data_IF_646181540256
#
_entry.id   IF_646181540256
#
_cell.length_a   1.000
_cell.length_b   1.000
_cell.length_c   1.000
_cell.angle_alpha   90.00
_cell.angle_beta   90.00
_cell.angle_gamma   90.00
#
_symmetry.space_group_name_H-M   'P 1'
#
loop_
_entity.id
_entity.type
_entity.pdbx_description
1 polymer ?
#
# COMPACT_ATOMS: atom_id res chain seq x y z
N UNK A 1 -63.74 6.45 77.15
CA UNK A 1 -64.20 6.03 75.16
C UNK A 1 -62.84 6.14 74.52
N UNK A 2 -62.35 5.32 74.14
CA UNK A 2 -60.50 5.96 73.90
C UNK A 2 -60.43 5.84 72.16
N UNK A 3 -60.55 7.02 71.60
CA UNK A 3 -60.15 6.91 69.92
C UNK A 3 -58.58 6.55 69.90
N UNK A 4 -58.54 4.96 69.11
CA UNK A 4 -57.02 4.22 68.54
C UNK A 4 -56.86 4.80 67.42
N UNK A 5 -56.02 6.20 66.86
CA UNK A 5 -55.48 6.58 65.79
C UNK A 5 -54.62 5.29 65.24
N UNK A 6 -54.76 4.87 63.65
CA UNK A 6 -54.29 4.30 63.23
C UNK A 6 -53.08 4.87 62.03
N UNK A 7 -51.82 4.88 62.78
CA UNK A 7 -50.71 5.72 61.76
C UNK A 7 -50.70 4.58 60.32
N UNK A 8 -51.07 5.20 59.38
CA UNK A 8 -50.51 4.64 57.94
C UNK A 8 -49.23 5.22 57.83
N UNK A 9 -48.04 3.55 57.70
CA UNK A 9 -46.52 4.06 57.04
C UNK A 9 -46.72 3.80 55.70
N UNK A 10 -46.76 5.36 55.15
CA UNK A 10 -46.12 4.89 53.47
C UNK A 10 -44.57 4.88 53.15
N UNK A 11 -44.63 3.17 53.10
CA UNK A 11 -43.43 3.09 52.68
C UNK A 11 -42.84 3.47 50.64
N UNK A 12 -42.17 4.53 50.63
CA UNK A 12 -41.48 5.11 49.23
C UNK A 12 -40.35 4.03 48.45
N UNK A 13 -41.05 2.94 48.11
CA UNK A 13 -39.30 2.02 47.62
C UNK A 13 -39.31 3.07 46.15
N UNK A 14 -37.89 3.82 46.11
CA UNK A 14 -37.22 4.49 45.15
C UNK A 14 -36.80 2.71 44.99
N UNK A 15 -37.04 2.82 43.54
CA UNK A 15 -36.74 1.58 42.43
C UNK A 15 -35.28 2.61 41.51
N UNK A 16 -34.52 2.73 42.05
CA UNK A 16 -33.33 3.00 41.04
C UNK A 16 -32.94 2.23 39.98
N UNK A 17 -33.50 2.45 38.81
CA UNK A 17 -33.11 1.50 37.85
C UNK A 17 -32.22 2.22 37.26
N UNK A 18 -30.93 1.47 37.70
CA UNK A 18 -29.81 1.30 36.86
C UNK A 18 -29.72 1.05 35.79
N UNK A 19 -29.69 1.98 34.78
CA UNK A 19 -29.65 0.91 33.47
C UNK A 19 -28.46 1.12 33.57
N UNK A 20 -27.92 -0.49 32.81
CA UNK A 20 -26.68 -0.83 32.29
C UNK A 20 -26.82 -0.87 30.95
N UNK A 21 -26.20 0.07 30.40
CA UNK A 21 -25.30 0.74 29.44
C UNK A 21 -24.64 -0.65 29.43
N UNK A 22 -25.41 -1.44 28.51
CA UNK A 22 -23.95 -2.44 27.91
C UNK A 22 -23.60 -1.74 27.11
N UNK A 23 -22.23 -0.87 27.22
CA UNK A 23 -21.71 -1.18 25.55
C UNK A 23 -21.37 -2.71 25.45
N UNK A 24 -21.79 -3.38 24.50
CA UNK A 24 -21.19 -4.56 23.64
C UNK A 24 -19.45 -4.22 23.75
N UNK A 25 -18.53 -4.37 24.05
CA UNK A 25 -17.48 -4.60 23.30
C UNK A 25 -17.68 -5.44 22.70
N UNK A 26 -17.10 -4.86 21.23
CA UNK A 26 -17.15 -5.87 20.03
C UNK A 26 -15.70 -6.63 20.32
N UNK A 27 -16.14 -7.65 20.60
CA UNK A 27 -14.76 -8.45 20.80
C UNK A 27 -13.85 -8.41 19.40
N UNK A 28 -12.93 -8.42 19.76
CA UNK A 28 -11.42 -8.74 18.25
C UNK A 28 -11.71 -9.92 17.49
N UNK A 29 -11.86 -9.80 16.50
CA UNK A 29 -12.62 -11.16 15.80
C UNK A 29 -13.94 -11.58 15.68
N UNK A 30 -14.72 -10.87 16.35
CA UNK A 30 -16.44 -11.35 16.10
C UNK A 30 -16.75 -11.33 14.46
N UNK A 31 -16.18 -10.73 14.16
CA UNK A 31 -16.82 -10.55 12.34
C UNK A 31 -15.91 -11.02 11.61
N UNK A 32 -14.29 -11.63 11.78
CA UNK A 32 -13.47 -12.39 11.27
C UNK A 32 -13.96 -13.99 10.99
N UNK A 33 -15.14 -14.15 10.50
CA UNK A 33 -15.74 -15.40 9.58
C UNK A 33 -16.01 -15.01 8.29
N UNK A 34 -16.18 -16.23 7.55
CA UNK A 34 -17.15 -16.39 5.87
C UNK A 34 -16.04 -16.25 5.28
N UNK A 35 -16.74 -15.73 4.01
CA UNK A 35 -15.61 -15.75 2.85
C UNK A 35 -15.97 -14.09 1.92
N UNK A 36 -14.87 -13.66 1.85
CA UNK A 36 -14.86 -12.17 0.81
C UNK A 36 -14.40 -12.04 0.01
N UNK A 37 -14.43 -11.96 -1.53
CA UNK A 37 -13.30 -11.06 -2.55
C UNK A 37 -12.85 -10.22 -2.35
N UNK A 38 -11.86 -9.40 -2.45
CA UNK A 38 -10.55 -8.61 -2.78
C UNK A 38 -10.24 -8.37 -4.17
N UNK A 39 -10.31 -7.34 -4.90
CA UNK A 39 -9.51 -7.12 -6.20
C UNK A 39 -8.13 -6.20 -5.67
N UNK A 40 -7.44 -6.41 -6.41
CA UNK A 40 -6.05 -5.73 -5.77
C UNK A 40 -5.08 -5.36 -7.29
N UNK A 41 -4.49 -4.33 -7.34
CA UNK A 41 -3.59 -3.80 -8.10
C UNK A 41 -2.43 -4.79 -8.00
N UNK A 42 -2.00 -5.51 -8.76
CA UNK A 42 -1.00 -6.45 -9.09
C UNK A 42 0.33 -5.96 -8.41
N UNK A 43 0.87 -4.74 -8.43
CA UNK A 43 1.86 -4.13 -7.53
C UNK A 43 2.11 -4.11 -6.16
N UNK A 44 0.74 -4.68 -5.65
CA UNK A 44 0.39 -5.18 -4.43
C UNK A 44 0.44 -6.49 -3.65
N UNK A 45 0.49 -7.48 -4.44
CA UNK A 45 0.74 -8.43 -4.53
C UNK A 45 1.18 -8.93 -3.41
N UNK A 46 2.60 -8.98 -3.47
CA UNK A 46 3.33 -9.52 -2.50
C UNK A 46 2.71 -8.94 -0.85
N UNK A 47 2.57 -8.19 -0.56
CA UNK A 47 1.66 -7.16 0.50
C UNK A 47 0.46 -8.25 0.81
N UNK A 48 -0.63 -8.17 0.10
CA UNK A 48 -1.99 -8.67 0.15
C UNK A 48 -1.65 -10.47 0.14
N UNK A 49 -0.61 -10.95 -0.33
CA UNK A 49 -0.57 -12.29 -0.01
C UNK A 49 -0.41 -12.37 1.54
N UNK A 50 1.00 -11.72 1.96
CA UNK A 50 1.12 -11.91 3.35
C UNK A 50 0.24 -11.73 4.19
N UNK A 51 -0.56 -10.51 4.24
CA UNK A 51 -2.09 -9.97 4.88
C UNK A 51 -2.59 -10.86 4.85
N UNK A 52 -3.07 -11.46 3.95
CA UNK A 52 -4.36 -12.66 4.04
C UNK A 52 -3.88 -14.12 4.42
N UNK A 53 -2.81 -14.06 4.45
CA UNK A 53 -2.05 -15.50 4.94
C UNK A 53 -1.81 -15.10 6.74
N UNK A 54 -1.42 -14.30 7.17
CA UNK A 54 -1.20 -14.08 8.22
C UNK A 54 -2.55 -13.47 8.67
N UNK A 55 -3.31 -13.37 7.96
CA UNK A 55 -5.00 -12.58 9.15
C UNK A 55 -5.62 -14.37 8.65
N UNK A 56 -5.85 -15.39 7.93
CA UNK A 56 -6.56 -16.70 7.84
C UNK A 56 -5.38 -17.24 9.08
N UNK A 57 -4.30 -17.36 9.38
CA UNK A 57 -3.87 -17.62 10.39
C UNK A 57 -4.32 -17.43 11.68
N UNK A 58 -4.65 -16.36 12.22
CA UNK A 58 -5.20 -15.63 13.39
C UNK A 58 -6.64 -15.76 13.04
N UNK A 59 -7.43 -15.62 12.21
CA UNK A 59 -8.39 -16.19 11.98
C UNK A 59 -9.31 -17.19 11.28
N UNK A 60 -9.20 -18.65 11.54
CA UNK A 60 -9.14 -19.64 10.65
C UNK A 60 -10.63 -20.15 10.20
N UNK A 61 -11.90 -19.54 10.16
CA UNK A 61 -13.12 -19.29 9.57
C UNK A 61 -13.30 -18.11 9.10
N UNK A 62 -12.13 -17.36 8.65
CA UNK A 62 -12.51 -16.31 7.60
C UNK A 62 -11.40 -16.51 5.97
N UNK A 63 -11.87 -16.13 5.20
CA UNK A 63 -11.45 -16.41 4.06
C UNK A 63 -11.39 -15.30 3.00
N UNK A 64 -9.97 -14.61 2.90
CA UNK A 64 -9.98 -13.53 1.83
C UNK A 64 -9.62 -14.11 0.47
N UNK A 65 -10.14 -13.76 -1.02
CA UNK A 65 -10.01 -14.15 -1.76
C UNK A 65 -9.40 -13.42 -2.82
N UNK A 66 -8.35 -13.00 -3.13
CA UNK A 66 -7.76 -12.34 -3.56
C UNK A 66 -7.85 -12.40 -5.48
N UNK A 67 -7.99 -11.04 -6.00
CA UNK A 67 -8.00 -11.44 -7.72
C UNK A 67 -6.41 -9.56 -8.07
N UNK A 68 -5.65 -10.19 -7.96
CA UNK A 68 -4.78 -9.40 -8.85
C UNK A 68 -5.22 -8.99 -10.42
N UNK A 69 -5.15 -7.93 -10.47
CA UNK A 69 -5.68 -7.39 -11.54
C UNK A 69 -5.09 -5.88 -12.12
N UNK A 70 -4.96 -5.00 -13.09
CA UNK A 70 -4.94 -3.66 -13.26
C UNK A 70 -5.50 -2.60 -12.38
N UNK A 71 -4.89 -1.43 -11.74
CA UNK A 71 -5.53 -0.52 -11.15
C UNK A 71 -6.93 -0.13 -11.45
N UNK A 72 -7.20 -0.02 -13.08
CA UNK A 72 -8.20 0.11 -13.90
C UNK A 72 -9.30 -0.76 -13.40
N UNK A 73 -9.17 -2.02 -13.60
CA UNK A 73 -9.90 -3.45 -13.58
C UNK A 73 -10.20 -3.39 -12.14
N UNK A 74 -9.58 -2.98 -11.49
CA UNK A 74 -10.10 -3.01 -9.73
C UNK A 74 -10.79 -1.92 -9.42
N UNK A 75 -10.75 -0.72 -9.67
CA UNK A 75 -11.48 0.42 -9.59
C UNK A 75 -12.96 0.13 -10.53
N UNK A 76 -13.03 -0.80 -11.95
CA UNK A 76 -13.91 -1.10 -12.85
C UNK A 76 -15.48 -1.89 -11.84
N UNK A 77 -14.42 -2.95 -11.00
CA UNK A 77 -14.73 -3.68 -10.54
C UNK A 77 -15.35 -3.80 -9.33
N UNK A 78 -15.19 -2.77 -8.88
CA UNK A 78 -16.12 -1.97 -7.44
C UNK A 78 -16.71 -1.29 -8.10
N UNK A 79 -16.38 -0.51 -9.05
CA UNK A 79 -18.17 0.77 -9.77
C UNK A 79 -19.34 0.10 -10.21
N UNK A 80 -18.72 -1.75 -10.46
CA UNK A 80 -19.97 -2.29 -11.10
C UNK A 80 -20.29 -3.16 -9.91
N UNK A 81 -19.97 -3.07 -8.72
CA UNK A 81 -20.56 -3.86 -7.86
C UNK A 81 -20.12 -5.41 -7.65
N UNK A 82 -18.98 -5.76 -8.21
CA UNK A 82 -18.72 -7.00 -8.21
C UNK A 82 -17.82 -7.40 -7.35
N UNK A 83 -17.14 -6.86 -6.38
CA UNK A 83 -16.43 -6.99 -5.51
C UNK A 83 -16.97 -5.54 -4.13
N UNK A 84 -16.62 -5.61 -3.19
CA UNK A 84 -16.61 -4.78 -2.42
C UNK A 84 -15.65 -4.27 -1.65
N UNK A 85 -14.05 -4.30 -1.83
CA UNK A 85 -13.01 -4.17 -1.59
C UNK A 85 -12.49 -4.70 -2.63
N UNK A 86 -10.72 -2.78 -2.54
CA UNK A 86 -10.10 -2.50 -3.95
C UNK A 86 -8.90 -2.55 -2.94
N UNK A 87 -7.66 -2.66 -3.22
CA UNK A 87 -6.31 -1.80 -3.13
C UNK A 87 -6.26 -1.26 -4.38
N UNK A 88 -5.96 -0.02 -4.58
CA UNK A 88 -5.79 0.88 -5.22
C UNK A 88 -4.60 1.69 -5.24
N UNK A 89 -3.95 3.13 -5.81
CA UNK A 89 -3.28 4.01 -5.41
C UNK A 89 -4.21 5.55 -5.35
N UNK A 90 -5.44 5.49 -6.13
CA UNK A 90 -6.41 6.40 -6.12
C UNK A 90 -7.45 6.36 -5.63
N UNK A 91 -8.23 7.48 -4.38
CA UNK A 91 -9.27 7.32 -3.82
C UNK A 91 -10.40 8.04 -5.38
N UNK A 92 -11.97 7.24 -4.62
CA UNK A 92 -13.20 7.94 -5.25
C UNK A 92 -13.41 9.49 -4.83
N UNK A 93 -14.07 9.53 -6.57
CA UNK A 93 -14.04 10.93 -6.67
C UNK A 93 -15.62 11.00 -5.91
N UNK A 94 -16.16 12.33 -5.76
CA UNK A 94 -17.00 12.52 -5.15
C UNK A 94 -18.35 11.90 -5.85
N UNK A 95 -18.65 12.00 -7.26
CA UNK A 95 -19.24 11.27 -8.34
C UNK A 95 -19.36 9.97 -8.04
N UNK A 96 -18.23 9.42 -7.94
CA UNK A 96 -17.90 7.95 -7.86
C UNK A 96 -18.76 7.65 -6.36
N UNK A 97 -18.66 8.06 -5.54
CA UNK A 97 -19.18 7.72 -4.07
C UNK A 97 -20.64 7.66 -4.41
N UNK A 98 -20.91 8.65 -4.57
CA UNK A 98 -22.79 9.29 -5.14
C UNK A 98 -22.71 8.20 -6.06
N UNK A 99 -22.51 8.00 -6.73
CA UNK A 99 -22.77 6.43 -7.75
C UNK A 99 -23.19 5.66 -7.25
N UNK A 100 -22.03 5.03 -6.17
CA UNK A 100 -22.28 4.15 -5.50
C UNK A 100 -23.43 3.62 -4.11
N UNK A 101 -23.45 5.18 -3.75
CA UNK A 101 -24.54 5.08 -2.56
C UNK A 101 -25.95 5.44 -3.35
N UNK A 102 -26.01 5.84 -4.61
CA UNK A 102 -27.31 5.89 -5.21
C UNK A 102 -28.23 4.79 -5.76
N UNK A 103 -26.92 4.00 -6.55
CA UNK A 103 -26.99 3.02 -6.91
C UNK A 103 -27.93 2.00 -6.86
N UNK A 104 -26.61 1.66 -5.79
CA UNK A 104 -25.99 -0.20 -4.99
C UNK A 104 -26.28 0.18 -3.45
N UNK A 105 -26.91 1.38 -3.08
CA UNK A 105 -26.89 1.67 -1.89
C UNK A 105 -26.07 1.51 -0.71
N UNK A 106 -24.71 1.42 -1.32
CA UNK A 106 -23.37 1.40 -0.56
C UNK A 106 -22.37 2.37 -0.49
N UNK A 107 -22.48 2.66 0.63
CA UNK A 107 -21.57 3.81 1.06
C UNK A 107 -20.15 2.96 1.50
N UNK A 108 -19.00 3.94 0.47
CA UNK A 108 -18.06 3.80 0.34
C UNK A 108 -16.77 4.53 1.05
N UNK A 109 -15.73 3.36 2.08
CA UNK A 109 -15.04 4.35 2.55
C UNK A 109 -13.83 3.67 2.00
N UNK A 110 -12.35 4.61 2.31
CA UNK A 110 -11.50 4.77 1.89
C UNK A 110 -10.59 5.11 2.68
N UNK A 111 -9.91 4.17 3.02
CA UNK A 111 -8.21 4.55 3.75
C UNK A 111 -7.07 4.01 3.44
N UNK A 112 -5.85 5.59 3.89
CA UNK A 112 -4.76 5.27 3.24
C UNK A 112 -4.23 4.01 4.37
N UNK A 113 -3.42 3.13 3.69
CA UNK A 113 -2.61 1.84 4.23
C UNK A 113 -1.37 2.10 4.34
N UNK A 114 -1.04 2.57 3.37
CA UNK A 114 0.35 2.49 3.15
C UNK A 114 0.53 3.99 2.04
N UNK A 115 2.45 4.26 2.05
CA UNK A 115 2.63 4.92 1.29
C UNK A 115 3.71 4.42 0.12
N UNK A 116 3.31 3.98 -1.21
CA UNK A 116 4.28 3.06 -1.82
C UNK A 116 5.05 4.22 -2.68
N UNK A 117 6.41 3.88 -3.59
CA UNK A 117 7.06 4.38 -4.58
C UNK A 117 7.38 3.60 -5.64
N UNK A 118 7.48 4.36 -6.65
CA UNK A 118 7.53 3.76 -8.08
C UNK A 118 8.77 3.84 -8.25
N UNK A 119 9.74 2.76 -8.51
CA UNK A 119 11.36 2.27 -8.66
C UNK A 119 11.67 2.18 -9.88
N UNK A 120 12.37 3.13 -10.46
CA UNK A 120 12.79 2.17 -12.42
C UNK A 120 14.07 1.69 -11.75
N UNK A 121 13.95 0.51 -12.23
CA UNK A 121 15.17 -0.38 -11.95
C UNK A 121 15.95 -1.06 -13.96
N UNK A 122 17.16 -1.02 -13.60
CA UNK A 122 18.11 -1.65 -14.83
C UNK A 122 18.41 -2.80 -14.64
N UNK A 123 19.08 -3.77 -14.96
CA UNK A 123 20.05 -4.46 -15.13
C UNK A 123 21.69 -4.43 -14.19
N UNK A 124 21.56 -4.98 -13.18
CA UNK A 124 22.63 -4.20 -11.86
C UNK A 124 23.68 -4.21 -13.10
N UNK A 125 24.14 -4.91 -14.48
CA UNK A 125 25.50 -3.89 -14.95
C UNK A 125 25.36 -2.90 -15.70
N UNK A 126 24.16 -2.38 -15.81
CA UNK A 126 23.83 -1.09 -16.52
C UNK A 126 24.74 0.16 -15.54
N UNK A 127 25.20 1.24 -16.59
CA UNK A 127 26.66 2.09 -15.92
C UNK A 127 25.75 3.21 -15.34
N UNK A 128 24.25 3.41 -15.44
CA UNK A 128 23.52 4.93 -15.15
C UNK A 128 23.21 4.09 -13.50
N UNK A 129 23.41 5.65 -13.04
CA UNK A 129 23.13 5.04 -11.52
C UNK A 129 22.02 5.99 -11.12
N UNK A 130 21.79 7.50 -11.54
CA UNK A 130 20.67 7.63 -11.50
C UNK A 130 19.87 8.66 -12.66
N UNK A 131 18.45 8.80 -12.26
CA UNK A 131 17.70 10.14 -13.51
C UNK A 131 17.29 11.06 -12.65
N UNK A 132 17.14 12.24 -13.72
CA UNK A 132 16.61 13.00 -13.34
C UNK A 132 15.55 13.00 -13.19
N UNK A 133 14.32 14.03 -12.80
CA UNK A 133 12.53 13.94 -13.21
C UNK A 133 12.82 14.31 -14.32
N UNK A 134 13.42 15.28 -14.80
CA UNK A 134 13.47 15.73 -16.22
C UNK A 134 13.75 14.37 -17.01
N UNK A 135 14.99 13.84 -16.85
CA UNK A 135 15.03 12.45 -18.13
C UNK A 135 13.66 11.48 -17.79
N UNK A 136 13.53 11.59 -16.33
CA UNK A 136 11.56 10.80 -16.56
C UNK A 136 10.98 10.53 -17.75
N UNK A 137 10.74 12.45 -17.37
CA UNK A 137 9.42 13.25 -18.65
C UNK A 137 10.01 12.98 -19.62
N UNK A 138 11.22 13.25 -20.13
CA UNK A 138 11.74 13.28 -21.53
C UNK A 138 11.78 11.52 -22.33
N UNK A 139 12.04 10.87 -21.41
CA UNK A 139 11.66 8.98 -21.60
C UNK A 139 10.01 8.77 -21.88
N UNK A 140 9.40 9.59 -20.79
CA UNK A 140 7.53 9.17 -21.30
C UNK A 140 6.91 10.11 -22.11
N UNK A 141 8.07 10.74 -22.86
CA UNK A 141 7.39 11.61 -23.91
C UNK A 141 8.38 11.25 -25.00
N UNK A 142 8.92 10.03 -25.22
CA UNK A 142 9.79 9.63 -26.27
C UNK A 142 10.66 10.65 -26.51
N UNK A 143 11.43 11.61 -26.44
CA UNK A 143 12.23 12.43 -26.61
C UNK A 143 14.05 11.53 -26.08
N UNK A 144 14.04 10.75 -24.98
CA UNK A 144 15.48 9.96 -25.11
C UNK A 144 14.67 8.52 -25.46
N UNK A 145 15.30 8.20 -26.40
CA UNK A 145 15.21 6.69 -26.32
C UNK A 145 16.74 5.99 -26.82
N UNK A 146 17.54 6.88 -26.52
CA UNK A 146 18.69 5.71 -26.63
C UNK A 146 19.62 6.00 -25.39
N UNK A 147 20.58 5.29 -24.92
CA UNK A 147 21.02 5.20 -23.47
C UNK A 147 22.31 5.90 -23.58
N UNK A 148 22.86 6.38 -24.53
CA UNK A 148 23.51 7.84 -24.92
C UNK A 148 23.25 9.37 -24.35
N UNK A 149 21.70 9.48 -24.68
CA UNK A 149 21.17 10.49 -23.99
C UNK A 149 21.05 10.60 -22.97
N UNK A 150 21.56 9.60 -21.70
CA UNK A 150 21.54 9.48 -20.50
C UNK A 150 22.94 9.61 -19.75
N UNK A 151 24.01 9.97 -20.59
CA UNK A 151 25.19 10.35 -20.13
C UNK A 151 26.21 9.05 -19.96
N UNK A 152 25.76 7.64 -21.14
CA UNK A 152 26.05 6.85 -21.33
C UNK A 152 27.13 6.29 -22.63
N UNK A 153 28.11 5.81 -22.37
CA UNK A 153 28.31 5.70 -23.58
C UNK A 153 27.67 4.42 -25.17
N UNK A 154 26.92 4.60 -24.60
CA UNK A 154 26.64 3.44 -25.06
C UNK A 154 25.32 3.42 -26.50
N UNK A 155 25.16 3.62 -27.12
CA UNK A 155 24.17 4.01 -28.21
C UNK A 155 22.66 3.09 -28.88
N UNK A 156 22.70 1.96 -28.06
CA UNK A 156 21.61 1.25 -28.36
C UNK A 156 20.22 1.75 -27.57
N UNK A 157 19.44 1.06 -28.11
CA UNK A 157 18.14 1.88 -28.01
C UNK A 157 17.98 1.32 -26.72
N UNK A 158 16.78 2.10 -25.84
CA UNK A 158 16.40 1.73 -24.51
C UNK A 158 14.56 1.45 -24.37
N UNK A 159 14.26 0.72 -23.57
CA UNK A 159 13.26 -0.35 -23.22
C UNK A 159 12.12 0.35 -22.27
N UNK A 160 11.60 0.89 -22.09
CA UNK A 160 10.45 1.69 -20.78
C UNK A 160 9.69 0.00 -20.59
N UNK A 161 9.70 -0.76 -19.90
CA UNK A 161 8.95 -2.12 -19.37
C UNK A 161 7.74 -1.61 -18.24
N UNK A 162 7.07 -1.59 -18.31
CA UNK A 162 5.63 -1.56 -17.24
C UNK A 162 4.69 -3.25 -17.36
N UNK A 163 3.83 -3.05 -16.11
CA UNK A 163 3.31 -4.47 -15.96
C UNK A 163 2.18 -4.75 -16.77
N UNK A 164 1.19 -3.89 -16.74
CA UNK A 164 0.32 -3.36 -17.88
C UNK A 164 0.07 -2.57 -18.15
N UNK A 165 -1.09 -2.18 -19.41
CA UNK A 165 -0.80 -0.54 -19.53
C UNK A 165 -2.18 -0.10 -18.42
N UNK A 166 -2.98 -0.63 -17.74
CA UNK A 166 -3.70 -0.33 -17.13
C UNK A 166 -3.46 0.07 -15.30
N UNK A 167 -2.14 -0.34 -15.29
CA UNK A 167 -1.28 -0.19 -13.97
C UNK A 167 -1.48 0.87 -13.29
N UNK A 168 -1.31 1.14 -11.80
CA UNK A 168 -0.98 1.99 -11.07
C UNK A 168 0.33 2.62 -11.29
N UNK A 169 1.24 2.20 -11.99
CA UNK A 169 2.54 2.48 -11.87
C UNK A 169 2.56 3.34 -13.15
N UNK A 170 1.71 3.27 -14.51
CA UNK A 170 1.58 3.93 -15.65
C UNK A 170 0.86 5.05 -15.64
N UNK A 171 -0.59 4.91 -15.01
CA UNK A 171 -1.33 6.12 -14.35
C UNK A 171 -0.47 7.14 -13.51
N UNK A 172 -0.08 6.33 -12.74
CA UNK A 172 0.97 7.60 -11.78
C UNK A 172 1.89 8.41 -12.11
N UNK A 173 2.80 7.42 -13.20
CA UNK A 173 3.74 8.61 -14.27
C UNK A 173 3.43 8.87 -15.26
N UNK A 174 2.20 9.07 -15.65
CA UNK A 174 1.21 9.36 -16.66
C UNK A 174 0.58 10.86 -16.19
N UNK A 175 0.37 10.78 -15.33
CA UNK A 175 -0.52 11.60 -14.19
C UNK A 175 0.61 13.02 -13.64
N UNK A 176 1.52 12.61 -13.47
CA UNK A 176 2.97 13.22 -12.51
C UNK A 176 3.46 13.99 -13.42
N UNK A 177 3.72 13.56 -14.95
CA UNK A 177 4.32 14.09 -16.01
C UNK A 177 4.07 14.55 -16.95
N UNK A 178 3.16 14.29 -17.18
CA UNK A 178 2.12 14.57 -19.24
C UNK A 178 0.80 15.31 -18.80
N UNK A 179 0.44 16.26 -19.61
CA UNK A 179 -0.41 16.52 -19.61
C UNK A 179 -1.98 16.16 -19.32
N UNK A 180 -2.72 16.04 -18.86
CA UNK A 180 -4.30 15.54 -18.96
C UNK A 180 -4.47 15.34 -20.57
N UNK A 181 -4.70 13.84 -20.27
CA UNK A 181 -5.18 13.05 -21.60
C UNK A 181 -4.12 12.78 -22.79
N UNK A 182 -3.04 12.92 -22.65
CA UNK A 182 -1.63 12.53 -23.42
C UNK A 182 -1.06 10.81 -22.82
N UNK A 183 -1.45 10.32 -23.68
CA UNK A 183 -0.24 9.10 -23.38
C UNK A 183 1.35 9.30 -23.57
N UNK A 184 1.72 8.19 -22.47
CA UNK A 184 2.76 8.11 -22.59
C UNK A 184 3.44 7.65 -24.13
N UNK A 185 4.37 8.07 -24.69
CA UNK A 185 5.10 7.55 -26.02
C UNK A 185 5.40 6.01 -26.53
N UNK A 186 4.91 5.95 -27.20
CA UNK A 186 4.96 4.22 -27.58
C UNK A 186 5.94 3.76 -28.04
N UNK A 187 7.16 4.89 -28.87
CA UNK A 187 8.40 4.51 -29.33
C UNK A 187 9.21 3.91 -28.03
N UNK A 188 9.04 3.87 -26.67
CA UNK A 188 9.97 3.33 -26.16
C UNK A 188 9.64 2.47 -25.10
N UNK A 189 8.20 2.07 -25.02
CA UNK A 189 7.53 1.06 -23.97
C UNK A 189 7.42 -0.27 -24.51
N UNK A 190 7.32 -1.04 -23.69
CA UNK A 190 6.80 -2.31 -23.17
C UNK A 190 6.12 -2.62 -22.45
N UNK A 191 4.94 -3.43 -22.79
CA UNK A 191 4.64 -3.60 -21.53
C UNK A 191 4.75 -5.83 -21.37
N UNK A 192 4.96 -5.72 -19.79
CA UNK A 192 4.96 -7.31 -19.45
C UNK A 192 3.09 -7.67 -19.78
N UNK A 193 3.59 -8.95 -20.14
CA UNK A 193 2.10 -9.48 -20.45
C UNK A 193 1.61 -10.11 -19.58
N UNK A 194 1.57 -10.43 -18.08
CA UNK A 194 1.76 -10.62 -16.78
C UNK A 194 1.13 -9.86 -15.77
N UNK A 195 2.40 -9.42 -15.35
CA UNK A 195 2.66 -8.89 -13.68
C UNK A 195 4.00 -8.24 -13.46
N UNK A 196 4.09 -7.60 -12.24
CA UNK A 196 5.36 -7.36 -11.89
C UNK A 196 6.18 -8.26 -12.08
N UNK A 197 6.22 -9.22 -11.59
CA UNK A 197 7.15 -10.67 -11.74
C UNK A 197 7.92 -10.43 -13.04
N UNK A 198 7.17 -9.95 -13.58
CA UNK A 198 7.53 -10.31 -15.54
C UNK A 198 8.80 -9.34 -15.76
N UNK A 199 8.20 -8.00 -15.03
CA UNK A 199 9.15 -6.70 -15.37
C UNK A 199 10.48 -6.97 -14.79
N UNK A 200 10.29 -7.49 -13.63
CA UNK A 200 11.68 -7.86 -12.61
C UNK A 200 12.53 -9.19 -13.71
N UNK A 201 12.01 -10.04 -14.16
CA UNK A 201 12.66 -10.85 -15.04
C UNK A 201 13.25 -10.83 -16.56
N UNK A 202 12.48 -9.21 -16.49
CA UNK A 202 12.91 -8.96 -18.41
C UNK A 202 14.05 -7.92 -18.00
N UNK A 203 14.33 -7.46 -16.99
CA UNK A 203 15.25 -6.25 -16.70
C UNK A 203 16.37 -7.17 -16.26
N UNK A 204 16.07 -8.28 -15.61
CA UNK A 204 17.52 -9.27 -15.17
C UNK A 204 18.21 -9.58 -16.51
N UNK A 205 17.28 -9.50 -17.66
CA UNK A 205 17.67 -10.24 -18.81
C UNK A 205 18.43 -9.57 -19.45
N UNK A 206 17.53 -8.24 -19.80
CA UNK A 206 17.86 -7.38 -21.17
C UNK A 206 18.44 -6.16 -19.97
N UNK A 207 19.86 -5.91 -20.64
CA UNK A 207 20.61 -4.42 -20.37
C UNK A 207 20.12 -3.27 -20.80
N UNK A 208 19.10 -3.17 -21.70
CA UNK A 208 18.68 -2.06 -22.80
C UNK A 208 17.08 -2.09 -21.73
N UNK A 209 16.88 -2.60 -20.58
CA UNK A 209 15.31 -2.46 -20.22
C UNK A 209 15.74 -1.61 -19.22
N UNK A 210 14.95 -0.61 -18.91
CA UNK A 210 14.62 0.54 -17.81
C UNK A 210 12.85 -0.23 -17.52
N UNK A 211 13.15 -1.29 -16.24
CA UNK A 211 11.75 -1.54 -15.27
C UNK A 211 11.10 -0.39 -14.13
N UNK A 212 9.54 -0.28 -14.83
CA UNK A 212 9.19 0.34 -13.70
C UNK A 212 8.00 -0.26 -13.01
N UNK A 213 8.62 -0.05 -11.79
CA UNK A 213 7.93 -1.50 -10.41
C UNK A 213 7.46 -0.86 -9.30
N UNK A 214 6.41 -1.12 -8.65
CA UNK A 214 6.54 -0.91 -6.85
C UNK A 214 7.51 -1.40 -6.21
N UNK A 215 8.36 -0.74 -5.31
CA UNK A 215 8.97 -0.69 -4.37
C UNK A 215 8.77 -2.22 -3.56
N UNK A 216 7.43 -2.28 -3.24
CA UNK A 216 6.92 -3.43 -2.72
C UNK A 216 7.49 -4.68 -3.43
N UNK A 217 8.02 -4.92 -4.36
CA UNK A 217 8.64 -5.58 -5.29
C UNK A 217 9.95 -6.20 -4.98
N UNK A 218 10.24 -5.04 -4.27
CA UNK A 218 11.95 -4.99 -4.03
C UNK A 218 12.62 -5.32 -2.63
N UNK A 219 11.81 -5.64 -1.89
CA UNK A 219 11.97 -5.48 -0.41
C UNK A 219 11.88 -7.24 -0.16
N UNK A 220 13.78 -7.52 0.21
CA UNK A 220 14.21 -8.59 0.14
C UNK A 220 13.53 -9.11 1.98
N UNK A 221 13.13 -8.79 3.12
CA UNK A 221 12.45 -8.87 4.03
C UNK A 221 11.93 -9.80 4.15
N UNK A 222 10.53 -9.62 3.23
CA UNK A 222 9.43 -10.39 3.61
C UNK A 222 9.72 -11.46 2.80
N UNK A 223 10.32 -11.76 1.79
CA UNK A 223 10.80 -13.03 0.72
C UNK A 223 11.70 -14.03 1.76
N UNK A 224 12.50 -13.06 3.04
CA UNK A 224 13.36 -13.93 3.94
C UNK A 224 12.34 -14.48 5.24
N UNK A 225 11.32 -13.56 5.69
CA UNK A 225 10.29 -14.09 6.51
C UNK A 225 9.26 -15.13 5.62
N UNK A 226 8.89 -15.12 4.53
CA UNK A 226 8.41 -16.25 4.06
C UNK A 226 9.08 -17.53 4.27
N UNK A 227 10.10 -17.73 4.59
CA UNK A 227 10.97 -18.74 4.54
C UNK A 227 11.15 -19.42 6.11
N UNK A 228 10.44 -18.53 6.38
CA UNK A 228 10.08 -19.03 8.07
C UNK A 228 8.54 -19.81 8.55
N UNK A 229 8.54 -20.75 9.38
CA UNK A 229 7.67 -21.13 9.95
C UNK A 229 6.31 -20.22 10.54
N UNK A 230 5.11 -20.25 10.10
CA UNK A 230 4.13 -19.34 10.52
C UNK A 230 4.23 -18.61 11.60
N UNK A 231 3.64 -20.06 12.66
CA UNK A 231 4.00 -19.45 13.99
C UNK A 231 4.79 -18.82 14.62
N UNK A 232 6.32 -18.80 14.13
CA UNK A 232 7.32 -18.28 14.14
C UNK A 232 7.31 -16.53 13.34
N UNK A 233 7.11 -16.72 12.28
CA UNK A 233 6.75 -15.66 11.81
C UNK A 233 5.41 -14.66 12.69
N UNK A 234 4.42 -15.47 13.14
CA UNK A 234 3.33 -14.21 13.54
C UNK A 234 4.00 -14.15 15.23
N UNK A 235 5.40 -14.55 16.03
CA UNK A 235 5.90 -14.05 17.10
C UNK A 235 6.30 -13.20 16.54
N UNK A 236 7.28 -12.94 15.35
CA UNK A 236 8.05 -11.90 14.89
C UNK A 236 7.55 -10.55 14.69
N UNK A 237 6.24 -10.51 14.17
CA UNK A 237 5.38 -10.02 13.85
C UNK A 237 4.85 -9.19 14.62
N UNK A 238 4.12 -9.48 16.25
CA UNK A 238 3.68 -9.72 17.35
C UNK A 238 4.64 -8.40 17.77
N UNK A 239 5.94 -8.82 17.78
CA UNK A 239 6.97 -8.51 18.31
C UNK A 239 7.40 -6.92 18.54
N UNK A 240 6.93 -5.73 18.99
CA UNK A 240 6.88 -4.97 19.40
C UNK A 240 8.09 -3.93 19.46
N UNK A 241 9.25 -5.05 20.03
CA UNK A 241 10.53 -3.99 20.36
C UNK A 241 11.09 -4.17 19.02
N UNK A 242 11.22 -4.93 17.99
CA UNK A 242 12.43 -5.05 16.58
C UNK A 242 12.38 -3.75 15.63
N UNK A 243 13.20 -3.29 15.43
CA UNK A 243 13.02 -2.43 14.47
C UNK A 243 13.48 -2.82 12.98
N UNK A 244 12.13 -2.67 12.15
CA UNK A 244 12.22 -3.47 10.83
C UNK A 244 13.35 -2.39 9.71
N UNK A 245 14.82 -3.12 9.62
CA UNK A 245 15.69 -1.89 8.30
C UNK A 245 15.10 -2.73 6.85
N UNK A 246 14.66 -1.94 6.24
CA UNK A 246 14.00 -2.30 4.73
C UNK A 246 15.26 -2.37 4.08
N UNK A 247 15.54 -3.77 3.73
CA UNK A 247 16.81 -4.19 2.42
C UNK A 247 15.91 -4.18 1.16
N UNK A 248 16.32 -3.42 0.08
CA UNK A 248 15.90 -3.44 -0.77
C UNK A 248 16.77 -4.96 -2.03
N UNK A 249 16.44 -5.47 -3.04
CA UNK A 249 17.28 -6.63 -3.64
C UNK A 249 18.12 -5.89 -4.34
N UNK A 250 19.43 -6.57 -4.17
CA UNK A 250 20.59 -6.49 -5.06
C UNK A 250 20.68 -7.45 -6.36
N UNK A 251 20.00 -8.31 -7.28
CA UNK A 251 19.70 -8.92 -8.21
C UNK A 251 19.19 -7.70 -9.52
N UNK A 252 19.10 -6.67 -9.15
CA UNK A 252 19.07 -5.49 -9.83
C UNK A 252 19.13 -4.23 -9.50
N UNK A 253 19.42 -3.53 -10.24
CA UNK A 253 20.12 -1.74 -10.00
C UNK A 253 18.83 -1.22 -10.12
N UNK A 254 18.35 -0.32 -8.58
CA UNK A 254 17.48 0.37 -8.47
C UNK A 254 18.35 1.91 -9.01
N UNK A 255 17.49 2.83 -9.71
CA UNK A 255 18.21 4.13 -9.87
C UNK A 255 18.00 4.95 -9.32
N UNK A 256 19.02 6.26 -8.67
CA UNK A 256 18.24 6.79 -7.35
C UNK A 256 17.55 7.91 -8.10
N UNK A 257 17.00 8.67 -7.64
CA UNK A 257 16.25 9.71 -8.70
C UNK A 257 16.76 11.22 -7.88
N UNK A 258 16.80 12.13 -8.64
CA UNK A 258 17.03 13.63 -8.68
C UNK A 258 16.26 14.27 -8.17
N UNK A 259 15.82 15.13 -7.87
CA UNK A 259 14.93 16.50 -7.19
C UNK A 259 15.25 17.33 -6.89
N UNK A 260 15.54 18.35 -8.05
CA UNK A 260 16.22 19.38 -7.68
C UNK A 260 15.50 20.74 -7.13
N UNK A 261 15.93 20.70 -5.62
CA UNK A 261 14.92 21.41 -4.62
C UNK A 261 14.93 23.00 -5.05
N UNK A 262 16.18 23.50 -5.83
CA UNK A 262 16.21 24.92 -6.01
C UNK A 262 16.66 25.36 -7.39
N UNK A 263 15.93 26.29 -8.46
CA UNK A 263 15.88 26.34 -9.84
C UNK A 263 17.78 26.03 -10.00
N UNK A 264 18.77 26.61 -9.59
CA UNK A 264 19.99 26.48 -9.23
C UNK A 264 20.85 26.19 -8.73
N UNK A 265 20.54 24.58 -8.56
CA UNK A 265 20.91 23.37 -8.49
C UNK A 265 21.75 22.61 -9.48
N UNK A 266 23.11 22.92 -9.16
CA UNK A 266 24.10 22.19 -10.39
C UNK A 266 24.73 20.96 -10.26
N UNK A 267 23.78 20.17 -8.87
CA UNK A 267 24.47 19.02 -8.69
C UNK A 267 23.63 18.56 -7.46
N UNK A 268 22.15 18.39 -8.04
CA UNK A 268 21.09 17.44 -7.07
C UNK A 268 21.14 16.29 -6.93
N UNK A 269 21.27 15.96 -5.22
CA UNK A 269 21.18 14.69 -4.40
C UNK A 269 20.32 14.25 -5.03
N UNK A 270 20.82 12.83 -5.74
CA UNK A 270 19.77 11.50 -5.92
C UNK A 270 19.63 10.56 -4.68
N UNK A 271 18.45 9.99 -4.11
CA UNK A 271 18.19 9.14 -3.47
C UNK A 271 17.64 8.19 -4.00
N UNK A 272 17.61 6.70 -3.64
CA UNK A 272 16.88 5.39 -3.50
C UNK A 272 15.40 5.57 -2.71
N UNK A 273 14.98 4.43 -3.68
CA UNK A 273 13.28 4.74 -2.51
C UNK A 273 13.38 4.07 -1.20
N UNK A 274 14.02 4.57 -0.21
CA UNK A 274 14.01 3.76 0.68
C UNK A 274 13.24 4.49 1.81
N UNK A 275 12.77 3.69 2.68
CA UNK A 275 11.41 4.37 3.13
C UNK A 275 11.97 5.67 4.09
N UNK A 276 13.02 6.08 4.60
CA UNK A 276 13.82 7.36 5.19
C UNK A 276 13.31 8.34 4.19
N UNK A 277 13.42 8.25 2.95
CA UNK A 277 13.38 8.91 1.76
C UNK A 277 12.29 9.21 1.17
N UNK A 278 11.19 8.29 1.28
CA UNK A 278 9.76 8.27 1.07
C UNK A 278 9.44 9.83 2.10
N UNK A 279 9.91 9.27 3.50
CA UNK A 279 9.23 9.60 4.44
C UNK A 279 9.74 11.48 4.35
N UNK A 280 10.91 11.20 4.54
CA UNK A 280 11.29 13.11 3.91
C UNK A 280 10.69 13.43 2.83
N UNK A 281 10.45 13.11 2.17
CA UNK A 281 10.03 13.18 0.53
C UNK A 281 11.36 13.61 -0.61
N UNK A 282 12.38 13.50 -0.09
CA UNK A 282 13.57 13.64 -0.72
C UNK A 282 13.61 12.67 -2.14
N UNK A 283 12.90 11.70 -1.59
CA UNK A 283 12.59 10.28 -3.49
C UNK A 283 11.32 10.61 -3.78
N UNK A 284 11.21 11.37 -5.09
CA UNK A 284 9.92 12.03 -5.12
C UNK A 284 8.82 11.21 -5.87
N UNK A 285 9.17 9.73 -6.27
CA UNK A 285 7.67 9.22 -6.79
C UNK A 285 7.11 8.15 -6.22
N UNK A 286 6.79 9.18 -4.88
CA UNK A 286 5.97 8.36 -4.28
C UNK A 286 4.32 8.62 -4.15
N UNK A 287 3.40 6.94 -3.40
CA UNK A 287 2.29 7.63 -4.07
C UNK A 287 1.33 6.74 -2.85
N UNK A 288 0.64 7.44 -2.21
CA UNK A 288 -0.40 6.43 -1.36
C UNK A 288 -1.42 5.52 -1.94
N UNK A 289 -1.15 4.37 -0.91
CA UNK A 289 -1.74 2.90 -1.43
C UNK A 289 -3.57 3.27 -0.50
N UNK A 290 -4.57 3.12 -0.94
CA UNK A 290 -5.82 2.65 -0.14
C UNK A 290 -6.32 1.77 -0.57
N UNK A 291 -7.08 1.30 0.39
CA UNK A 291 -7.91 -0.33 0.75
C UNK A 291 -9.19 0.91 0.82
N UNK A 292 -9.83 0.18 -0.13
CA UNK A 292 -11.66 1.20 -0.40
C UNK A 292 -12.15 -0.03 -0.33
N UNK A 293 -13.33 0.19 0.51
CA UNK A 293 -14.58 -0.94 0.99
C UNK A 293 -15.89 -0.51 0.95
N UNK A 294 -16.71 -0.88 0.58
CA UNK A 294 -18.16 -0.90 0.41
C UNK A 294 -18.94 -1.67 1.31
N UNK A 295 -18.07 -2.74 2.07
CA UNK A 295 -18.79 -3.74 2.53
C UNK A 295 -19.07 -3.03 4.24
N UNK A 296 -20.37 -4.15 4.78
CA UNK A 296 -20.53 -3.32 5.94
C UNK A 296 -20.13 -3.42 7.17
N UNK A 297 -19.91 -3.61 8.54
CA UNK A 297 -18.82 -3.28 9.27
C UNK A 297 -19.09 -4.79 10.29
N UNK A 298 -20.17 -5.51 10.01
CA UNK A 298 -20.30 -6.60 9.96
C UNK A 298 -19.77 -8.09 9.21
N UNK A 299 -19.10 -7.35 8.02
CA UNK A 299 -18.31 -8.43 6.98
C UNK A 299 -16.74 -8.57 7.28
N UNK A 300 -16.45 -9.52 6.88
CA UNK A 300 -14.80 -10.10 7.06
C UNK A 300 -14.06 -9.36 6.58
N UNK A 301 -14.62 -8.45 5.51
CA UNK A 301 -13.84 -7.21 5.38
C UNK A 301 -13.74 -6.48 6.03
N UNK A 302 -14.04 -5.75 6.86
CA UNK A 302 -14.14 -4.82 7.86
C UNK A 302 -12.99 -5.06 8.80
N UNK A 303 -13.46 -6.55 9.03
CA UNK A 303 -12.21 -7.51 10.25
C UNK A 303 -10.56 -7.64 9.27
N UNK A 304 -10.85 -8.01 7.97
CA UNK A 304 -9.53 -7.71 7.34
C UNK A 304 -8.70 -6.43 7.48
N UNK A 305 -9.50 -4.98 6.98
CA UNK A 305 -9.15 -3.85 6.65
C UNK A 305 -8.37 -3.54 8.45
N UNK A 306 -9.45 -3.72 10.09
CA UNK A 306 -8.89 -3.71 10.92
C UNK A 306 -7.57 -4.40 11.43
N UNK A 307 -7.27 -5.38 10.53
CA UNK A 307 -6.02 -6.03 10.97
C UNK A 307 -5.24 -5.54 9.91
N UNK A 308 -5.31 -4.96 8.74
CA UNK A 308 -4.20 -4.48 7.84
C UNK A 308 -3.32 -3.20 8.55
N UNK A 309 -4.70 -1.98 9.29
CA UNK A 309 -4.43 -1.16 9.71
C UNK A 309 -4.07 -1.15 11.15
N UNK A 310 -4.07 -2.52 11.93
CA UNK A 310 -3.39 -2.75 12.71
C UNK A 310 -1.86 -3.09 12.98
N UNK A 311 -1.19 -3.37 14.16
CA UNK A 311 -0.06 -3.23 14.60
C UNK A 311 0.74 -4.22 13.28
N UNK A 312 0.06 -5.79 13.22
CA UNK A 312 1.26 -6.71 12.39
C UNK A 312 0.65 -6.47 10.82
N UNK A 313 -0.45 -5.80 10.75
CA UNK A 313 -0.25 -5.77 9.25
C UNK A 313 0.40 -4.30 8.91
N UNK A 314 0.39 -3.46 9.63
CA UNK A 314 1.36 -1.92 9.66
C UNK A 314 3.14 -2.52 9.35
N UNK A 315 2.98 -3.88 9.59
CA UNK A 315 4.71 -4.12 10.36
C UNK A 315 4.57 -5.39 9.12
N UNK A 316 4.02 -5.94 8.50
CA UNK A 316 4.01 -6.90 7.10
C UNK A 316 4.24 -5.84 5.69
N UNK A 317 3.00 -4.14 5.78
CA UNK A 317 4.05 -3.63 5.08
C UNK A 317 5.11 -2.94 4.91
N UNK A 318 5.69 -2.46 6.32
CA UNK A 318 6.84 -1.86 6.39
C UNK A 318 7.98 -3.38 5.91
N UNK A 319 8.21 -4.37 6.25
CA UNK A 319 8.78 -5.25 5.68
C UNK A 319 8.95 -5.36 4.01
N UNK A 320 8.07 -5.11 3.21
CA UNK A 320 8.03 -4.85 1.83
C UNK A 320 9.05 -3.77 1.46
N UNK A 321 9.43 -2.87 2.52
CA UNK A 321 10.10 -1.75 1.65
C UNK A 321 9.43 -0.38 1.49
N UNK A 322 7.81 -0.61 1.57
CA UNK A 322 7.23 0.94 1.72
C UNK A 322 7.01 1.01 3.11
N UNK A 323 6.37 2.29 2.94
CA UNK A 323 5.91 3.13 4.22
C UNK A 323 4.63 2.19 4.48
N UNK A 324 4.61 2.00 5.95
CA UNK A 324 2.82 2.11 6.42
C UNK A 324 2.77 3.20 7.16
N UNK A 325 0.84 3.23 6.56
CA UNK A 325 0.54 4.81 6.91
C UNK A 325 0.06 4.59 8.74
N UNK A 326 -0.14 4.05 9.37
CA UNK A 326 -0.27 3.76 10.85
C UNK A 326 0.86 3.41 11.21
N UNK A 327 1.39 4.33 11.63
CA UNK A 327 2.78 4.25 12.07
C UNK A 327 2.58 4.28 13.74
N UNK A 328 3.18 3.74 14.64
CA UNK A 328 2.83 3.56 15.77
C UNK A 328 4.30 4.42 16.51
N UNK A 329 4.09 5.31 16.86
CA UNK A 329 5.14 6.35 17.10
C UNK A 329 5.56 5.79 18.58
N UNK A 330 6.50 4.85 19.09
CA UNK A 330 7.63 5.22 19.58
C UNK A 330 7.64 6.25 20.48
N UNK A 331 7.41 6.46 21.89
CA UNK A 331 8.28 7.42 22.38
C UNK A 331 9.29 7.06 23.08
N UNK A 332 10.69 6.50 22.75
CA UNK A 332 12.11 6.80 23.70
C UNK A 332 12.27 7.07 24.39
N UNK A 333 12.30 7.05 25.58
CA UNK A 333 12.23 8.19 26.75
C UNK A 333 13.85 7.61 26.93
N UNK A 334 14.78 8.31 26.78
CA UNK A 334 15.98 8.69 26.99
C UNK A 334 16.52 8.63 28.89
N UNK A 335 16.76 7.95 29.42
CA UNK A 335 16.80 7.40 30.69
C UNK A 335 18.29 8.12 30.52
N UNK A 336 18.56 9.28 30.93
CA UNK A 336 20.28 9.87 31.39
C UNK A 336 20.40 9.75 32.29
N UNK A 337 21.80 8.71 32.98
CA UNK A 337 21.68 8.71 34.10
C UNK A 337 22.79 9.90 34.33
N UNK A 338 21.97 10.60 35.04
CA UNK A 338 22.95 11.58 35.81
C UNK A 338 23.94 10.78 36.58
N UNK A 339 25.20 10.73 36.31
CA UNK A 339 26.73 10.58 37.34
C UNK A 339 26.83 11.19 38.50
#
# INVERSE_FOLDING_TARGET
>A
MKKIGLSVLISLSVLSGLGVSSCTEIKRGEYAKGSATIFCDDGFKNILDEEIEVFEYSYPEASIIPFYVSEQEAMDSLMANKTQAVIVTKELTKEQKEYLKTKYKRIAKSECIAVDAVALIVNKNNPIDALSMDDIKDLLNGKITRWNQLAASDTTNLTLVFDSQGSSTVSYLRDKFLPAGKKISDNTIAFAQKNNAEVFDIVKKDPNAIGVISVSWLGDNLQNAKKVPMNERMASYENQTDTVVSNLTTEVKILKISNPTEENDFSPTSYAPYQVYINSGDYPLFRKVYMISTASNSNVLYSFYTFVTGFVGQKIISLTGIMPYHVNRRVVELQTNKK
#
